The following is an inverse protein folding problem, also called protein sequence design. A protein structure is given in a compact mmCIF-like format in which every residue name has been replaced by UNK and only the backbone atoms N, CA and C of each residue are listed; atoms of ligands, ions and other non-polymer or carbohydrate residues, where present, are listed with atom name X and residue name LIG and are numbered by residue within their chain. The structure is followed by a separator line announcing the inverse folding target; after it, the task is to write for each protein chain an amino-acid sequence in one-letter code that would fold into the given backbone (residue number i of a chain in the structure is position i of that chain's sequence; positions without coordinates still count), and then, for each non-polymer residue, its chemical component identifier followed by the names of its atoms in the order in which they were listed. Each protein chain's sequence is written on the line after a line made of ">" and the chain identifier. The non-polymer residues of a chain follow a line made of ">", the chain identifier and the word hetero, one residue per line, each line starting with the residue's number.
data_IF_932465643985
#
_entry.id   IF_932465643985
#
_cell.length_a   1.000
_cell.length_b   1.000
_cell.length_c   1.000
_cell.angle_alpha   90.00
_cell.angle_beta   90.00
_cell.angle_gamma   90.00
#
_symmetry.space_group_name_H-M   'P 1'
#
loop_
_entity.id
_entity.type
_entity.pdbx_description
1 polymer ?
#
# COMPACT_ATOMS: atom_id res chain seq x y z
N UNK A 1 -18.53 -32.38 14.26
CA UNK A 1 -17.63 -31.68 13.01
C UNK A 1 -16.64 -32.36 12.03
N UNK A 2 -16.83 -32.54 10.98
CA UNK A 2 -16.14 -33.07 10.21
C UNK A 2 -14.95 -33.08 9.42
N UNK A 3 -13.60 -33.60 9.81
CA UNK A 3 -12.21 -33.21 9.07
C UNK A 3 -12.26 -32.20 7.60
N UNK A 4 -13.32 -32.36 6.96
CA UNK A 4 -13.44 -31.89 5.54
C UNK A 4 -13.84 -30.55 5.91
N UNK A 5 -13.98 -29.99 7.01
CA UNK A 5 -14.70 -28.72 7.44
C UNK A 5 -13.30 -28.14 8.00
N UNK A 6 -12.75 -28.89 9.09
CA UNK A 6 -11.17 -27.88 9.00
C UNK A 6 -9.83 -27.85 7.98
N UNK A 7 -9.96 -28.85 7.15
CA UNK A 7 -8.76 -28.67 5.72
C UNK A 7 -9.81 -27.44 5.29
N UNK A 8 -10.37 -27.81 5.09
CA UNK A 8 -11.27 -26.26 3.82
C UNK A 8 -11.22 -24.87 4.84
N UNK A 9 -11.17 -24.73 6.52
CA UNK A 9 -10.76 -23.69 6.98
C UNK A 9 -9.32 -23.47 7.02
N UNK A 10 -8.33 -24.29 7.04
CA UNK A 10 -7.26 -24.10 7.28
C UNK A 10 -6.49 -23.63 5.52
N UNK A 11 -7.26 -24.26 4.86
CA UNK A 11 -6.54 -23.79 3.27
C UNK A 11 -7.72 -22.77 2.48
N UNK A 12 -7.87 -21.70 3.28
CA UNK A 12 -8.37 -20.42 3.29
C UNK A 12 -7.47 -20.26 1.61
N UNK A 13 -7.55 -20.07 -0.22
CA UNK A 13 -6.88 -19.36 -0.10
C UNK A 13 -6.40 -18.12 -0.10
N UNK A 14 -5.00 -17.85 0.04
CA UNK A 14 -4.97 -16.73 0.15
C UNK A 14 -5.23 -15.44 -0.45
N UNK A 15 -5.80 -14.24 -0.30
CA UNK A 15 -6.36 -13.07 -1.18
C UNK A 15 -4.89 -12.42 -1.83
N UNK A 16 -4.51 -13.21 -2.45
CA UNK A 16 -3.09 -13.11 -3.17
C UNK A 16 -3.21 -11.29 -3.57
N UNK A 17 -4.70 -10.77 -4.32
CA UNK A 17 -4.93 -9.38 -4.58
C UNK A 17 -4.97 -8.73 -3.66
N UNK A 18 -5.38 -8.90 -2.28
CA UNK A 18 -5.99 -8.20 -1.43
C UNK A 18 -4.14 -8.33 -0.88
N UNK A 19 -3.48 -9.21 -0.43
CA UNK A 19 -1.95 -8.69 -0.45
C UNK A 19 -1.13 -8.00 -1.11
N UNK A 20 -1.51 -8.34 -2.09
CA UNK A 20 -0.65 -7.13 -3.44
C UNK A 20 -0.90 -5.59 -3.32
N UNK A 21 -2.72 -5.39 -3.08
CA UNK A 21 -3.04 -4.38 -3.08
C UNK A 21 -2.49 -3.20 -1.76
N UNK A 22 -2.52 -4.45 -0.68
CA UNK A 22 -1.94 -3.79 0.67
C UNK A 22 -0.33 -3.62 0.82
N UNK A 23 0.49 -4.57 0.02
CA UNK A 23 2.16 -3.76 0.28
C UNK A 23 2.36 -2.97 -0.98
N UNK A 24 1.42 -3.15 -2.26
CA UNK A 24 1.69 -1.95 -3.15
C UNK A 24 1.36 -0.89 -2.05
N UNK A 25 -0.02 -0.32 -1.49
CA UNK A 25 -0.29 0.10 -0.68
C UNK A 25 1.19 0.84 0.03
N UNK A 26 1.74 -0.04 1.01
CA UNK A 26 2.54 0.34 2.06
C UNK A 26 3.57 0.72 0.91
N UNK A 27 4.29 0.49 0.05
CA UNK A 27 5.34 0.93 -0.92
C UNK A 27 5.38 2.52 -1.53
N UNK A 28 3.79 2.58 -1.77
CA UNK A 28 2.99 4.11 -2.41
C UNK A 28 3.31 4.98 -0.96
N UNK A 29 2.69 4.84 0.08
CA UNK A 29 2.84 5.16 1.12
C UNK A 29 4.01 5.96 1.79
N UNK A 30 5.22 4.61 1.73
CA UNK A 30 6.57 5.18 2.11
C UNK A 30 6.83 5.98 1.32
N UNK A 31 7.60 5.48 0.14
CA UNK A 31 8.37 6.13 -0.94
C UNK A 31 7.49 7.60 -0.84
N UNK A 32 6.14 7.67 -1.39
CA UNK A 32 5.11 8.74 -1.14
C UNK A 32 5.84 9.89 -0.08
N UNK A 33 5.93 9.36 1.14
CA UNK A 33 5.93 10.29 2.36
C UNK A 33 7.34 10.70 2.34
N UNK A 34 8.73 9.80 1.59
CA UNK A 34 10.29 10.02 2.04
C UNK A 34 9.90 10.88 0.83
N UNK A 35 9.10 11.04 -0.82
CA UNK A 35 9.55 12.09 -2.10
C UNK A 35 8.60 13.30 -1.22
N UNK A 36 8.27 13.21 -0.41
CA UNK A 36 7.35 14.41 0.29
C UNK A 36 7.99 15.46 1.08
N UNK A 37 8.78 14.76 2.04
CA UNK A 37 9.46 14.98 3.10
C UNK A 37 11.03 15.71 2.55
N UNK A 38 11.10 15.10 1.44
CA UNK A 38 12.92 15.44 0.67
C UNK A 38 13.31 16.37 0.57
N UNK A 39 12.67 17.34 0.17
CA UNK A 39 13.11 18.41 -0.03
C UNK A 39 13.48 19.48 1.62
N UNK A 40 12.75 18.74 3.05
CA UNK A 40 12.96 19.29 4.10
C UNK A 40 14.07 18.73 4.92
N UNK A 41 14.38 17.32 4.29
CA UNK A 41 15.70 16.03 4.79
C UNK A 41 16.67 16.86 3.97
N UNK A 42 16.74 17.53 3.13
CA UNK A 42 18.09 17.96 2.34
C UNK A 42 18.63 16.91 1.29
N UNK A 43 17.33 16.23 0.47
CA UNK A 43 17.43 14.85 -0.20
C UNK A 43 17.94 15.92 -1.66
N UNK A 44 18.57 15.88 -2.27
CA UNK A 44 18.97 16.24 -3.53
C UNK A 44 18.75 15.58 -4.68
N UNK A 45 16.99 15.68 -4.82
CA UNK A 45 16.15 14.73 -5.90
C UNK A 45 16.52 15.67 -7.22
N UNK A 46 17.80 15.62 -8.23
CA UNK A 46 18.03 15.97 -9.01
C UNK A 46 17.07 16.58 -10.25
N UNK A 47 16.17 15.01 -10.58
CA UNK A 47 15.64 15.13 -11.55
C UNK A 47 13.88 14.44 -11.10
N UNK A 48 13.31 14.85 -11.23
CA UNK A 48 12.46 16.45 -11.89
C UNK A 48 12.74 17.69 -10.39
N UNK A 49 11.99 18.28 -10.99
CA UNK A 49 11.98 19.84 -10.13
C UNK A 49 11.79 19.16 -8.63
N UNK A 50 12.55 20.01 -7.74
CA UNK A 50 11.76 19.06 -6.07
C UNK A 50 10.47 19.66 -6.05
N UNK A 51 10.12 20.85 -6.11
CA UNK A 51 8.65 21.18 -6.52
C UNK A 51 7.74 19.98 -6.75
N UNK A 52 7.85 19.37 -7.71
CA UNK A 52 7.51 18.61 -8.52
C UNK A 52 7.79 17.30 -8.08
N UNK A 53 8.88 17.65 -7.46
CA UNK A 53 8.77 15.52 -6.46
C UNK A 53 7.78 15.61 -5.15
N UNK A 54 8.00 16.70 -4.33
CA UNK A 54 7.54 17.08 -3.21
C UNK A 54 5.55 17.12 -3.63
N UNK A 55 4.81 17.16 -4.79
CA UNK A 55 3.93 17.26 -5.17
C UNK A 55 3.91 15.54 -5.57
N UNK A 56 4.32 15.27 -6.38
CA UNK A 56 4.49 13.87 -6.50
C UNK A 56 4.25 12.97 -5.65
N UNK A 57 5.47 12.89 -4.75
CA UNK A 57 5.35 12.42 -2.94
C UNK A 57 3.76 12.35 -2.32
N UNK A 58 3.65 13.74 -2.67
CA UNK A 58 2.76 14.19 -1.87
C UNK A 58 1.06 12.98 -2.28
N UNK A 59 1.08 12.70 -3.20
CA UNK A 59 -0.04 12.28 -4.48
C UNK A 59 0.10 11.24 -4.11
N UNK A 60 1.40 10.06 -4.36
CA UNK A 60 1.71 9.20 -3.80
C UNK A 60 1.39 8.65 -2.62
N UNK A 61 1.63 9.30 -1.52
CA UNK A 61 1.01 9.11 -0.36
C UNK A 61 -0.32 8.80 0.18
N UNK A 62 -0.96 9.27 -0.31
CA UNK A 62 -2.18 9.59 -0.70
C UNK A 62 -2.87 8.70 -1.49
N UNK A 63 -2.35 8.33 -2.51
CA UNK A 63 -3.05 6.78 -3.63
C UNK A 63 -2.46 5.71 -2.55
N UNK A 64 -1.20 5.66 -1.89
CA UNK A 64 -0.98 4.62 -1.36
C UNK A 64 -2.22 4.07 -0.03
N UNK A 65 -2.21 5.56 0.64
CA UNK A 65 -2.80 5.11 1.76
C UNK A 65 -4.29 5.21 1.62
N UNK A 66 -4.92 5.63 0.55
CA UNK A 66 -5.99 4.97 -0.11
C UNK A 66 -6.08 3.60 -0.94
N UNK A 67 -4.83 2.95 -1.37
CA UNK A 67 -4.86 1.27 -1.17
C UNK A 67 -4.86 0.64 0.05
N UNK A 68 -4.47 1.43 0.94
CA UNK A 68 -4.64 0.35 2.74
C UNK A 68 -5.49 0.57 2.51
N UNK A 69 -6.17 1.44 2.55
CA UNK A 69 -7.73 1.48 3.39
C UNK A 69 -8.49 0.46 2.04
N UNK A 70 -8.49 0.93 1.13
CA UNK A 70 -9.25 -0.31 0.12
C UNK A 70 -8.91 -2.05 0.82
N UNK A 71 -7.62 -2.20 1.09
CA UNK A 71 -6.92 -3.88 0.63
C UNK A 71 -7.58 -4.32 2.66
N UNK A 72 -7.35 -3.40 3.78
CA UNK A 72 -8.04 -3.57 5.09
C UNK A 72 -10.08 -3.96 4.52
N UNK A 73 -10.40 -2.66 3.54
CA UNK A 73 -11.82 -3.24 3.42
C UNK A 73 -12.50 -4.35 2.93
N UNK A 74 -11.29 -4.80 1.76
CA UNK A 74 -11.35 -5.50 1.19
C UNK A 74 -11.60 -7.02 1.95
N UNK A 75 -10.44 -7.38 2.83
CA UNK A 75 -9.93 -8.39 3.80
C UNK A 75 -11.30 -8.58 4.55
N UNK A 76 -11.95 -7.36 4.97
CA UNK A 76 -13.13 -7.58 6.14
C UNK A 76 -13.82 -8.25 5.41
N UNK A 77 -14.41 -7.77 4.28
CA UNK A 77 -15.58 -8.30 3.39
C UNK A 77 -15.02 -8.96 2.51
N UNK A 78 -14.25 -10.53 3.07
CA UNK A 78 -14.59 -11.76 1.55
C UNK A 78 -16.22 -11.98 1.10
N UNK A 79 -16.58 -11.67 0.10
CA UNK A 79 -17.56 -11.79 -0.67
C UNK A 79 -17.18 -13.41 -1.01
#
# INVERSE_FOLDING_TARGET
>A
MSLQEDFRKKNKPVNIKALFDFVMGLIYAVVGAVLAISKFIGLEITFPPPDIVTVFGIGAFLYGAFRIFRGFKTYKNPS
#
